data_IF_753308615867
#
_entry.id   IF_753308615867
#
_cell.length_a   1.000
_cell.length_b   1.000
_cell.length_c   1.000
_cell.angle_alpha   90.00
_cell.angle_beta   90.00
_cell.angle_gamma   90.00
#
_symmetry.space_group_name_H-M   'P 1'
#
loop_
_entity.id
_entity.type
_entity.pdbx_description
1 polymer ?
#
# COMPACT_ATOMS: atom_id res chain seq x y z
N UNK A 1 -13.97 35.02 14.53
CA UNK A 1 -13.10 33.43 14.27
C UNK A 1 -12.11 34.29 12.60
N UNK A 2 -11.24 34.42 13.30
CA UNK A 2 -10.78 35.35 12.20
C UNK A 2 -9.89 34.24 11.11
N UNK A 3 -9.71 34.12 9.81
CA UNK A 3 -9.46 33.03 9.12
C UNK A 3 -8.31 33.15 8.62
N UNK A 4 -7.34 34.62 9.50
CA UNK A 4 -5.49 34.86 9.14
C UNK A 4 -4.57 34.19 9.84
N UNK A 5 -4.84 32.98 10.06
CA UNK A 5 -3.95 32.25 10.55
C UNK A 5 -2.76 31.69 9.86
N UNK A 6 -3.00 31.56 8.12
CA UNK A 6 -2.04 30.92 7.49
C UNK A 6 -1.21 32.08 6.74
N UNK A 7 -0.27 32.56 7.80
CA UNK A 7 0.95 33.27 7.44
C UNK A 7 1.43 32.59 6.00
N UNK A 8 1.28 33.45 5.23
CA UNK A 8 2.10 32.87 4.08
C UNK A 8 3.39 33.17 3.39
N UNK A 9 4.29 33.40 5.19
CA UNK A 9 5.15 33.51 4.80
C UNK A 9 6.55 32.11 5.27
N UNK A 10 5.63 31.47 5.38
CA UNK A 10 6.67 29.97 5.14
C UNK A 10 6.72 30.29 3.59
N UNK A 11 7.58 30.88 3.10
CA UNK A 11 8.68 30.25 2.03
C UNK A 11 9.50 29.18 1.76
N UNK A 12 8.45 28.00 1.90
CA UNK A 12 9.15 26.97 1.25
C UNK A 12 9.71 27.16 0.18
N UNK A 13 11.62 27.46 0.45
CA UNK A 13 12.32 27.41 -0.38
C UNK A 13 11.97 26.41 -1.42
N UNK A 14 11.53 27.14 -2.94
CA UNK A 14 11.89 25.89 -4.02
C UNK A 14 13.16 24.96 -3.82
N UNK A 15 13.94 24.28 -3.32
CA UNK A 15 14.81 23.29 -2.91
C UNK A 15 14.11 21.81 -3.25
N UNK A 16 13.69 21.95 -4.42
CA UNK A 16 13.47 20.14 -4.70
C UNK A 16 14.99 19.80 -4.09
N UNK A 17 14.60 18.69 -3.02
CA UNK A 17 15.58 17.89 -2.54
C UNK A 17 15.57 16.50 -3.45
N UNK A 18 16.65 17.02 -4.46
CA UNK A 18 17.38 15.88 -5.09
C UNK A 18 17.39 15.06 -4.41
N UNK A 19 16.74 13.74 -3.76
CA UNK A 19 17.53 12.75 -3.23
C UNK A 19 18.72 12.15 -3.80
N UNK A 20 20.00 12.07 -2.93
CA UNK A 20 21.40 12.09 -3.34
C UNK A 20 21.11 10.49 -4.01
N UNK A 21 21.91 10.16 -5.36
CA UNK A 21 21.73 8.89 -5.99
C UNK A 21 21.74 7.63 -5.47
N UNK A 22 20.60 6.78 -5.28
CA UNK A 22 21.13 5.69 -4.55
C UNK A 22 22.31 4.77 -4.65
N UNK A 23 22.72 3.90 -4.14
CA UNK A 23 23.83 3.18 -4.21
C UNK A 23 22.73 1.76 -4.89
N UNK A 24 23.43 0.94 -5.72
CA UNK A 24 22.91 -0.25 -6.35
C UNK A 24 22.75 -1.29 -4.99
N UNK A 25 23.47 -0.90 -4.04
CA UNK A 25 23.10 -2.21 -2.23
C UNK A 25 22.02 -1.29 -2.18
N UNK A 26 21.81 -0.09 -1.76
CA UNK A 26 20.08 0.32 -1.25
C UNK A 26 19.64 0.52 -2.17
N UNK A 27 18.75 0.09 -3.31
CA UNK A 27 18.22 -0.15 -4.27
C UNK A 27 17.93 -1.60 -4.33
N UNK A 28 19.07 -2.94 -3.84
CA UNK A 28 18.86 -4.22 -4.08
C UNK A 28 17.62 -4.29 -2.24
N UNK A 29 18.51 -3.52 -1.42
CA UNK A 29 17.56 -3.72 -0.14
C UNK A 29 16.17 -2.94 -0.04
N UNK A 30 15.88 -1.94 -0.54
CA UNK A 30 14.64 -1.73 -0.83
C UNK A 30 13.91 -2.16 -1.66
N UNK A 31 14.19 -2.85 -2.83
CA UNK A 31 13.55 -4.02 -3.50
C UNK A 31 13.58 -5.25 -2.79
N UNK A 32 14.17 -5.82 -2.21
CA UNK A 32 13.55 -6.79 -1.15
C UNK A 32 12.94 -6.99 0.23
N UNK A 33 12.98 -5.64 0.50
CA UNK A 33 12.07 -5.25 1.58
C UNK A 33 10.53 -4.89 1.15
N UNK A 34 10.17 -4.36 -0.20
CA UNK A 34 9.78 -3.86 -0.51
C UNK A 34 8.16 -4.89 -1.54
N UNK A 35 8.97 -6.00 -1.64
CA UNK A 35 8.76 -7.19 -2.49
C UNK A 35 7.52 -7.70 -1.02
N UNK A 36 8.05 -8.15 0.08
CA UNK A 36 6.93 -8.39 1.34
C UNK A 36 5.95 -7.27 2.09
N UNK A 37 6.56 -6.14 2.25
CA UNK A 37 5.73 -5.26 2.09
C UNK A 37 4.69 -5.14 1.63
N UNK A 38 4.85 -5.02 -0.06
CA UNK A 38 3.64 -4.62 -0.87
C UNK A 38 2.41 -5.36 -0.75
N UNK A 39 2.73 -6.96 -0.18
CA UNK A 39 1.57 -8.02 0.01
C UNK A 39 0.80 -7.82 1.77
N UNK A 40 1.87 -7.39 2.39
CA UNK A 40 1.09 -7.77 4.11
C UNK A 40 1.66 -6.52 4.66
N UNK A 41 2.62 -5.27 3.74
CA UNK A 41 2.29 -3.80 4.30
C UNK A 41 1.42 -3.58 5.19
N UNK A 42 1.25 -2.56 6.75
CA UNK A 42 0.73 -2.25 7.36
C UNK A 42 -0.31 -1.16 6.64
N UNK A 43 0.09 -0.21 6.42
CA UNK A 43 0.00 1.27 5.34
C UNK A 43 -0.63 1.00 4.12
N UNK A 44 0.04 0.30 3.20
CA UNK A 44 -0.44 0.15 1.84
C UNK A 44 -0.59 -1.32 1.22
N UNK A 45 -0.45 -2.86 2.02
CA UNK A 45 0.11 -3.88 1.48
C UNK A 45 -1.47 -4.39 0.86
N UNK A 46 -1.30 -4.99 0.02
CA UNK A 46 -2.29 -5.83 -1.10
C UNK A 46 -3.41 -6.55 -0.42
N UNK A 47 -2.70 -7.57 0.57
CA UNK A 47 -3.50 -8.03 1.38
C UNK A 47 -4.70 -7.58 2.30
N UNK A 48 -4.28 -6.33 3.15
CA UNK A 48 -5.15 -6.39 4.08
C UNK A 48 -6.18 -4.80 3.76
N UNK A 49 -5.60 -4.47 2.25
CA UNK A 49 -6.51 -3.61 1.78
C UNK A 49 -7.42 -4.03 0.12
N UNK A 50 -6.94 -5.06 0.22
CA UNK A 50 -7.90 -5.75 -1.18
C UNK A 50 -7.82 -7.28 -1.30
N UNK A 51 -8.23 -7.51 0.18
CA UNK A 51 -8.20 -9.19 0.25
C UNK A 51 -9.02 -9.99 -0.72
N UNK A 52 -9.94 -9.41 -1.39
CA UNK A 52 -10.52 -10.14 -2.32
C UNK A 52 -10.11 -10.57 -3.52
N UNK A 53 -8.57 -9.51 -3.98
CA UNK A 53 -8.41 -9.63 -5.22
C UNK A 53 -7.24 -10.41 -5.28
N UNK A 54 -6.73 -10.17 -3.82
CA UNK A 54 -5.23 -11.51 -3.20
C UNK A 54 -5.99 -12.72 -3.79
N UNK A 55 -7.10 -12.89 -2.77
CA UNK A 55 -7.74 -14.13 -3.12
C UNK A 55 -8.28 -14.46 -3.90
N UNK A 56 -8.94 -13.64 -5.17
CA UNK A 56 -9.31 -14.00 -6.89
C UNK A 56 -7.62 -14.76 -7.65
N UNK A 57 -6.53 -13.82 -6.95
CA UNK A 57 -5.43 -14.53 -7.34
C UNK A 57 -4.82 -15.99 -7.26
N UNK A 58 -5.46 -16.01 -5.80
CA UNK A 58 -4.51 -17.22 -5.19
C UNK A 58 -5.76 -17.92 -5.63
N UNK A 59 -6.76 -17.94 -5.80
CA UNK A 59 -8.08 -18.97 -6.43
C UNK A 59 -7.43 -19.23 -7.94
N UNK A 60 -6.84 -18.05 -8.56
CA UNK A 60 -6.24 -18.66 -10.01
C UNK A 60 -5.60 -19.55 -9.84
N UNK A 61 -4.56 -19.05 -9.28
CA UNK A 61 -2.59 -20.43 -8.96
C UNK A 61 -3.68 -21.61 -8.75
N UNK A 62 -4.72 -21.54 -7.81
CA UNK A 62 -4.54 -23.34 -7.20
C UNK A 62 -5.67 -24.15 -8.21
N UNK A 63 -6.74 -23.21 -8.38
CA UNK A 63 -7.94 -23.83 -9.11
C UNK A 63 -8.78 -23.64 -10.30
N UNK A 64 -7.76 -22.16 -10.69
CA UNK A 64 -8.30 -21.37 -12.33
C UNK A 64 -8.42 -22.30 -13.24
N UNK A 65 -9.02 -21.70 -14.19
CA UNK A 65 -8.18 -22.64 -15.94
C UNK A 65 -7.16 -22.18 -16.27
N UNK A 66 -6.62 -22.69 -17.38
CA UNK A 66 -5.14 -22.40 -17.53
C UNK A 66 -5.65 -22.32 -18.88
N UNK A 67 -6.63 -21.17 -18.82
CA UNK A 67 -6.70 -20.28 -19.69
C UNK A 67 -5.91 -19.15 -20.26
N UNK A 68 -5.60 -19.19 -22.04
CA UNK A 68 -4.39 -17.80 -21.83
C UNK A 68 -4.35 -16.25 -21.61
N UNK A 69 -5.65 -16.18 -21.64
CA UNK A 69 -5.78 -14.94 -21.27
C UNK A 69 -5.75 -14.66 -19.77
N UNK A 70 -6.24 -15.40 -18.93
CA UNK A 70 -6.25 -15.19 -17.48
C UNK A 70 -4.21 -15.41 -17.52
N UNK A 71 -3.68 -16.16 -18.04
CA UNK A 71 -2.09 -15.92 -17.63
C UNK A 71 -1.41 -14.65 -17.99
N UNK A 72 -1.91 -14.02 -19.23
CA UNK A 72 -1.90 -12.55 -19.47
C UNK A 72 -2.08 -11.55 -18.68
N UNK A 73 -3.12 -12.22 -18.10
CA UNK A 73 -3.71 -10.92 -17.00
C UNK A 73 -3.08 -10.99 -15.79
N UNK A 74 -2.34 -12.05 -15.56
CA UNK A 74 -1.27 -12.73 -14.17
C UNK A 74 -0.08 -11.95 -14.76
N UNK A 75 0.27 -11.94 -15.93
CA UNK A 75 1.87 -11.34 -16.33
C UNK A 75 1.87 -10.20 -16.20
N UNK A 76 0.43 -9.52 -16.88
CA UNK A 76 0.50 -7.73 -16.56
C UNK A 76 0.00 -7.57 -14.79
N UNK A 77 -0.59 -8.39 -14.55
CA UNK A 77 0.21 -7.80 -12.53
C UNK A 77 0.92 -7.97 -12.42
N UNK A 78 2.19 -9.08 -12.52
CA UNK A 78 3.17 -9.39 -12.10
C UNK A 78 4.15 -8.14 -12.65
N UNK A 79 3.97 -7.71 -14.15
CA UNK A 79 4.93 -7.00 -14.49
C UNK A 79 4.55 -5.48 -14.04
N UNK A 80 3.62 -5.02 -13.79
CA UNK A 80 3.22 -3.74 -12.77
C UNK A 80 3.29 -3.64 -11.77
N UNK A 81 2.88 -4.84 -10.58
CA UNK A 81 3.71 -5.15 -9.62
C UNK A 81 5.29 -4.46 -9.48
N UNK A 82 6.48 -5.23 -9.99
CA UNK A 82 7.35 -5.57 -10.11
C UNK A 82 7.97 -3.93 -10.32
N UNK A 83 7.59 -3.05 -11.21
CA UNK A 83 7.63 -2.17 -12.15
C UNK A 83 7.29 -1.23 -11.09
N UNK A 84 6.28 -1.12 -10.28
CA UNK A 84 5.83 -0.20 -8.97
C UNK A 84 7.02 -0.25 -7.93
N UNK A 85 7.45 -1.73 -7.60
CA UNK A 85 8.35 -1.71 -6.46
C UNK A 85 9.81 -1.17 -7.39
N UNK A 86 9.78 -1.34 -8.43
CA UNK A 86 11.48 -1.23 -8.87
C UNK A 86 11.65 0.63 -8.94
N UNK A 87 10.65 0.90 -9.70
CA UNK A 87 10.53 2.00 -10.29
C UNK A 87 10.48 3.42 -9.50
N UNK A 88 9.55 3.43 -8.31
CA UNK A 88 9.05 3.85 -7.35
C UNK A 88 9.28 3.35 -5.59
N UNK A 89 10.72 3.06 -5.56
CA UNK A 89 10.84 2.21 -4.35
C UNK A 89 10.81 2.94 -2.88
N UNK A 90 10.60 4.15 -3.16
CA UNK A 90 10.19 5.41 -2.08
C UNK A 90 8.52 5.36 -1.78
N UNK A 91 7.77 4.87 -3.02
CA UNK A 91 5.89 5.56 -3.29
C UNK A 91 5.56 4.31 -4.03
N UNK A 92 5.73 3.11 -3.90
CA UNK A 92 5.23 2.53 -4.47
C UNK A 92 3.59 2.34 -4.11
N UNK A 93 3.04 2.54 -3.28
CA UNK A 93 1.43 2.57 -2.83
C UNK A 93 1.00 4.01 -3.23
N UNK A 94 1.53 5.20 -3.73
CA UNK A 94 1.08 6.60 -3.78
C UNK A 94 1.20 7.77 -3.21
N UNK A 95 1.53 7.56 -1.94
CA UNK A 95 2.10 9.00 -1.63
C UNK A 95 1.60 9.51 -0.70
N UNK A 96 1.56 10.27 -0.36
CA UNK A 96 0.85 11.79 0.50
C UNK A 96 0.18 11.48 1.71
N UNK A 97 1.08 10.17 2.47
CA UNK A 97 0.95 10.03 3.78
C UNK A 97 -0.97 9.22 3.43
N UNK A 98 -1.40 9.08 2.97
CA UNK A 98 -2.96 8.34 2.63
C UNK A 98 -2.11 6.75 2.85
N UNK A 99 -3.20 6.45 3.79
CA UNK A 99 -3.71 4.91 3.74
C UNK A 99 -4.23 4.61 2.72
N UNK A 100 -3.57 2.73 2.61
CA UNK A 100 -3.91 2.05 1.55
C UNK A 100 -3.30 2.88 0.34
N UNK A 101 -3.34 1.44 -0.78
CA UNK A 101 -2.43 1.46 -2.05
C UNK A 101 -3.46 1.72 -3.20
N UNK A 102 -3.08 3.14 -3.54
CA UNK A 102 -3.94 3.77 -4.66
C UNK A 102 -3.48 3.42 -5.98
N UNK A 103 -2.07 2.82 -6.64
CA UNK A 103 -1.61 2.27 -7.39
C UNK A 103 -1.83 0.94 -7.69
N UNK A 104 -2.07 0.01 -6.56
CA UNK A 104 -2.40 -1.45 -6.68
C UNK A 104 -4.49 -0.98 -7.08
N UNK A 105 -4.72 -0.33 -6.73
CA UNK A 105 -6.19 0.20 -7.28
C UNK A 105 -6.47 0.24 -9.09
N UNK A 106 -5.56 0.45 -9.78
CA UNK A 106 -5.11 0.13 -10.85
C UNK A 106 -5.29 -1.07 -10.93
N UNK A 107 -4.49 -2.23 -10.36
CA UNK A 107 -4.43 -3.30 -10.94
C UNK A 107 -5.83 -4.31 -10.33
N UNK A 108 -6.24 -3.55 -10.02
CA UNK A 108 -7.73 -4.38 -8.84
C UNK A 108 -8.48 -5.01 -10.44
N UNK A 109 -9.00 -4.54 -11.42
CA UNK A 109 -9.50 -5.07 -12.66
C UNK A 109 -8.71 -5.92 -13.18
N UNK A 110 -7.45 -6.24 -13.17
CA UNK A 110 -6.40 -7.67 -13.97
C UNK A 110 -6.74 -8.53 -12.84
N UNK A 111 -6.65 -8.27 -11.41
CA UNK A 111 -6.63 -9.55 -10.58
C UNK A 111 -8.74 -9.79 -10.35
N UNK A 112 -9.46 -8.98 -10.81
CA UNK A 112 -10.23 -9.33 -10.96
C UNK A 112 -10.97 -10.60 -12.15
N UNK A 113 -10.04 -10.51 -13.34
CA UNK A 113 -10.20 -11.12 -14.64
C UNK A 113 -9.80 -12.86 -14.08
N UNK A 114 -8.85 -12.46 -13.21
CA UNK A 114 -8.26 -13.90 -12.57
C UNK A 114 -9.60 -14.45 -11.88
N UNK A 115 -10.37 -14.17 -11.24
CA UNK A 115 -11.39 -14.64 -10.54
C UNK A 115 -11.89 -16.41 -11.33
N UNK A 116 -11.68 -17.00 -11.14
CA UNK A 116 -12.49 -18.61 -11.50
C UNK A 116 -13.85 -18.67 -11.40
N UNK A 117 -14.62 -19.03 -12.23
CA UNK A 117 -16.22 -19.08 -13.01
C UNK A 117 -16.56 -19.88 -11.33
N UNK A 118 -17.59 -19.73 -10.71
CA UNK A 118 -17.84 -20.35 -9.81
C UNK A 118 -17.50 -19.90 -8.00
N UNK A 119 -16.05 -19.36 -8.27
CA UNK A 119 -15.42 -19.05 -7.21
C UNK A 119 -15.70 -17.44 -6.30
N UNK A 120 -16.56 -16.50 -6.98
CA UNK A 120 -16.72 -15.45 -6.88
C UNK A 120 -17.36 -15.32 -5.13
N UNK A 121 -17.93 -16.20 -4.39
CA UNK A 121 -18.32 -16.25 -3.16
C UNK A 121 -17.05 -16.23 -2.27
N UNK A 122 -15.59 -16.68 -2.45
CA UNK A 122 -14.67 -16.58 -1.52
C UNK A 122 -13.81 -15.49 -1.84
N UNK A 123 -13.92 -15.06 -3.05
CA UNK A 123 -13.82 -13.49 -3.21
C UNK A 123 -14.27 -12.51 -2.70
N UNK A 124 -15.58 -12.90 -2.44
CA UNK A 124 -16.36 -11.65 -1.79
C UNK A 124 -16.42 -11.19 -0.56
N UNK A 125 -16.25 -12.83 0.33
CA UNK A 125 -16.42 -13.53 1.37
C UNK A 125 -14.51 -12.57 2.16
N UNK A 126 -13.54 -12.85 1.36
CA UNK A 126 -12.58 -12.22 1.80
C UNK A 126 -12.50 -10.58 1.34
N UNK A 127 -13.36 -10.15 0.48
CA UNK A 127 -13.80 -8.47 0.39
C UNK A 127 -14.05 -8.35 1.64
N UNK A 128 -15.12 -8.95 1.85
CA UNK A 128 -16.04 -8.71 3.38
C UNK A 128 -15.58 -8.48 4.39
N UNK A 129 -14.35 -9.40 4.55
CA UNK A 129 -13.86 -9.79 6.01
C UNK A 129 -12.31 -8.57 5.81
N UNK A 130 -12.00 -8.20 4.88
CA UNK A 130 -11.31 -6.75 4.85
C UNK A 130 -11.93 -5.59 4.94
N UNK A 131 -12.88 -5.21 4.18
CA UNK A 131 -13.95 -4.47 4.86
C UNK A 131 -14.23 -4.18 6.52
N UNK A 132 -14.58 -5.11 6.70
CA UNK A 132 -14.56 -5.17 8.57
C UNK A 132 -13.54 -4.97 8.86
N UNK A 133 -12.53 -5.80 8.92
CA UNK A 133 -10.63 -5.06 9.48
C UNK A 133 -10.72 -3.27 9.20
N UNK A 134 -11.10 -3.07 7.89
CA UNK A 134 -11.14 -1.76 7.59
C UNK A 134 -12.11 -0.79 8.40
N UNK A 135 -13.51 -1.29 8.72
CA UNK A 135 -14.36 -0.20 8.99
C UNK A 135 -14.14 0.33 9.61
N UNK A 136 -13.48 0.83 11.18
CA UNK A 136 -13.33 1.92 11.75
C UNK A 136 -12.21 2.93 10.76
N UNK A 137 -11.14 2.49 9.94
CA UNK A 137 -10.99 3.82 8.66
C UNK A 137 -11.74 4.22 7.94
N UNK A 138 -12.39 3.28 7.38
CA UNK A 138 -13.42 4.12 6.43
C UNK A 138 -14.41 4.57 7.03
N UNK A 139 -14.72 4.52 8.50
CA UNK A 139 -15.88 5.64 8.91
C UNK A 139 -15.13 6.89 8.87
N UNK A 140 -13.85 6.81 9.56
CA UNK A 140 -12.90 8.09 9.61
C UNK A 140 -12.13 8.17 8.80
N UNK A 141 -11.93 8.42 7.68
CA UNK A 141 -10.84 8.09 6.68
C UNK A 141 -9.78 9.46 6.62
N UNK A 142 -10.22 10.28 6.90
CA UNK A 142 -9.44 11.71 7.17
C UNK A 142 -8.73 11.94 8.57
N UNK A 143 -9.31 11.40 9.46
CA UNK A 143 -8.62 11.09 10.69
C UNK A 143 -7.25 10.83 11.33
N UNK A 144 -7.65 8.93 10.16
CA UNK A 144 -6.76 8.47 10.03
C UNK A 144 -5.47 8.64 8.54
N UNK A 145 -6.18 9.25 7.80
CA UNK A 145 -4.72 10.03 6.81
C UNK A 145 -3.89 11.12 7.54
N UNK A 146 -4.82 11.78 8.28
CA UNK A 146 -3.96 12.87 9.44
C UNK A 146 -2.86 12.18 10.50
N UNK A 147 -3.31 10.95 10.95
CA UNK A 147 -2.83 10.15 12.39
C UNK A 147 -2.68 8.45 11.70
N UNK A 148 -1.81 8.39 10.65
CA UNK A 148 -1.24 7.29 10.96
C UNK A 148 -1.29 5.71 11.62
N UNK A 149 -0.36 7.08 12.70
CA UNK A 149 -0.12 5.86 13.83
C UNK A 149 -1.27 5.12 14.52
N UNK A 150 -2.34 5.93 15.06
CA UNK A 150 -3.58 5.29 15.58
C UNK A 150 -4.31 4.59 14.57
N UNK A 151 -4.02 4.16 13.25
CA UNK A 151 -4.31 2.81 12.41
C UNK A 151 -3.30 1.65 12.50
N UNK A 152 -2.20 2.42 12.38
CA UNK A 152 -0.95 1.49 12.50
C UNK A 152 -1.16 0.46 14.02
N UNK A 153 -1.64 1.14 14.75
CA UNK A 153 -1.77 0.44 16.30
C UNK A 153 -3.30 -0.49 16.83
N UNK A 154 -4.20 -0.25 15.52
CA UNK A 154 -4.97 -0.75 15.82
C UNK A 154 -5.42 -2.50 15.52
N UNK A 155 -6.02 -3.36 16.12
CA UNK A 155 -6.24 -4.46 16.05
C UNK A 155 -4.84 -5.15 15.70
N UNK A 156 -5.60 -6.00 14.16
CA UNK A 156 -4.18 -6.92 13.37
C UNK A 156 -3.46 -6.16 12.71
N UNK A 157 -4.08 -4.62 12.54
CA UNK A 157 -2.42 -3.92 11.42
C UNK A 157 -1.12 -3.55 12.61
N UNK A 158 -1.15 -3.68 14.12
CA UNK A 158 0.13 -3.57 14.70
C UNK A 158 0.86 -4.95 14.79
N UNK A 159 -0.08 -6.17 13.81
CA UNK A 159 0.99 -7.00 14.21
C UNK A 159 1.25 -7.28 12.37
N UNK A 160 0.98 -6.18 11.56
CA UNK A 160 1.77 -6.04 10.17
C UNK A 160 3.06 -5.62 9.73
N UNK A 161 4.19 -5.46 9.45
CA UNK A 161 4.89 -4.89 8.77
C UNK A 161 5.17 -3.54 8.71
N UNK A 162 5.80 -3.00 8.93
CA UNK A 162 5.73 -1.37 8.42
C UNK A 162 6.52 -1.26 7.42
N UNK A 163 5.97 -0.75 6.53
CA UNK A 163 6.76 -0.06 4.92
C UNK A 163 7.66 1.06 5.36
N UNK A 164 9.33 0.37 5.69
CA UNK A 164 10.01 1.24 6.30
C UNK A 164 10.95 2.12 5.54
N UNK A 165 11.02 1.88 4.06
CA UNK A 165 11.39 1.99 2.72
C UNK A 165 10.22 3.90 2.49
N UNK A 166 9.02 3.28 3.02
CA UNK A 166 8.14 4.88 2.61
C UNK A 166 8.27 5.62 3.69
N UNK A 167 8.78 5.29 5.05
CA UNK A 167 8.43 6.15 6.09
C UNK A 167 8.90 7.75 5.87
N UNK A 168 9.92 8.02 5.00
CA UNK A 168 9.66 9.30 4.75
C UNK A 168 8.41 10.09 3.94
N UNK A 169 7.51 9.31 3.68
CA UNK A 169 6.31 10.35 2.43
C UNK A 169 5.64 10.39 3.43
N UNK A 170 5.26 9.10 4.52
CA UNK A 170 4.12 9.30 5.68
C UNK A 170 4.99 10.20 6.49
N UNK A 171 4.21 11.49 6.01
CA UNK A 171 5.04 12.64 6.50
C UNK A 171 4.64 13.33 8.10
N UNK A 172 3.16 12.42 8.03
CA UNK A 172 2.93 13.01 9.45
C UNK A 172 3.62 12.16 10.54
N UNK A 173 4.80 11.14 10.58
CA UNK A 173 4.75 10.10 11.48
C UNK A 173 6.14 11.22 11.95
N UNK A 174 6.57 12.61 11.69
CA UNK A 174 7.78 13.03 12.65
C UNK A 174 8.25 12.93 14.28
N UNK A 175 6.91 12.88 14.85
CA UNK A 175 7.52 12.68 15.77
C UNK A 175 7.27 11.40 17.17
N UNK A 176 6.62 10.75 16.58
CA UNK A 176 5.91 9.34 17.51
C UNK A 176 7.03 8.19 17.06
N UNK A 177 7.80 8.08 15.55
CA UNK A 177 8.56 7.05 14.94
C UNK A 177 9.88 7.84 15.19
N UNK A 178 9.99 8.58 15.26
CA UNK A 178 11.58 9.01 15.14
C UNK A 178 12.11 9.28 17.33
N UNK A 179 10.92 9.16 18.19
CA UNK A 179 11.47 8.75 19.02
C UNK A 179 11.90 7.42 19.01
N UNK A 180 10.81 6.48 18.17
CA UNK A 180 10.70 5.09 19.17
C UNK A 180 11.91 3.73 18.09
N UNK A 181 12.54 4.77 17.49
CA UNK A 181 13.51 3.40 17.13
C UNK A 181 14.08 2.66 17.44
N UNK A 182 13.50 1.61 17.73
CA UNK A 182 14.19 0.04 18.07
C UNK A 182 15.17 -0.23 16.63
N UNK A 183 16.28 0.32 17.05
CA UNK A 183 17.71 -0.43 16.86
C UNK A 183 18.89 0.65 17.57
#
# INVERSE_FOLDING_TARGET
MDPAGFSASDEVEPGVRVAPPRTPEELRRSFVLNLGTFWVGRFGGALPYFPGVVAAVALFLVVGPRERHGWLALTALVVSWLGYVLLIPDNWYGGGGAIGNRYFLNLVPLGLLLLPRGKGAWAAAAAVAGGLLLAPTLASPVHHSLRPGDHATRAAFRLLPAEITMLGDLSVFTDVWRKRRPF
#
